data_IF_760542953724
#
_entry.id   IF_760542953724
#
_cell.length_a   1.000
_cell.length_b   1.000
_cell.length_c   1.000
_cell.angle_alpha   90.00
_cell.angle_beta   90.00
_cell.angle_gamma   90.00
#
_symmetry.space_group_name_H-M   'P 1'
#
loop_
_entity.id
_entity.type
_entity.pdbx_description
1 polymer ?
#
# COMPACT_ATOMS: atom_id res chain seq x y z
N UNK A 1 -6.51 6.81 -8.29
CA UNK A 1 -6.06 6.28 -6.95
C UNK A 1 -6.31 5.56 -6.23
N UNK A 2 -6.00 4.58 -6.00
CA UNK A 2 -7.01 3.44 -4.52
C UNK A 2 -6.50 2.93 -3.31
N UNK A 3 -7.43 2.91 -2.21
CA UNK A 3 -6.85 3.07 -1.19
C UNK A 3 -7.66 1.68 -0.50
N UNK A 4 -7.56 1.21 1.10
CA UNK A 4 -7.51 0.78 1.69
C UNK A 4 -6.98 0.84 3.61
N UNK A 5 -8.24 0.59 4.14
CA UNK A 5 -8.45 1.52 5.56
C UNK A 5 -8.29 -0.38 6.31
N UNK A 6 -7.96 0.20 7.43
CA UNK A 6 -8.47 -1.17 8.73
C UNK A 6 -8.89 0.34 9.87
N UNK A 7 -10.05 -0.23 10.24
CA UNK A 7 -10.72 0.56 11.68
C UNK A 7 -10.87 -0.47 12.85
N UNK A 8 -10.83 0.45 13.60
CA UNK A 8 -11.62 -0.16 14.72
C UNK A 8 -12.53 -0.47 15.30
N UNK A 9 -13.81 -1.20 16.05
CA UNK A 9 -14.95 -1.04 15.85
C UNK A 9 -15.49 -0.36 16.48
N UNK A 10 -14.75 1.04 17.03
CA UNK A 10 -15.12 2.21 17.86
C UNK A 10 -14.86 3.41 16.39
N UNK A 11 -14.58 2.65 15.29
CA UNK A 11 -14.11 3.74 13.95
C UNK A 11 -12.85 4.12 13.46
N UNK A 12 -12.27 3.91 15.16
CA UNK A 12 -10.69 4.54 14.89
C UNK A 12 -10.00 3.83 13.52
N UNK A 13 -9.90 4.71 12.88
CA UNK A 13 -8.49 4.44 11.38
C UNK A 13 -7.27 4.05 11.79
N UNK A 14 -6.79 3.23 12.38
CA UNK A 14 -5.83 2.82 12.47
C UNK A 14 -4.68 2.21 11.40
N UNK A 15 -4.67 2.05 10.73
CA UNK A 15 -4.16 1.79 9.35
C UNK A 15 -4.76 2.29 7.85
N UNK A 16 -3.69 2.57 6.90
CA UNK A 16 -4.04 3.15 5.58
C UNK A 16 -3.10 2.45 4.99
N UNK A 17 -3.54 2.22 3.80
CA UNK A 17 -2.65 2.14 2.33
C UNK A 17 -3.00 2.67 1.55
N UNK A 18 -2.58 4.37 0.70
CA UNK A 18 -3.07 4.27 -0.55
C UNK A 18 -1.78 4.33 -2.06
N UNK A 19 -1.92 3.46 -2.97
CA UNK A 19 -1.58 3.09 -3.93
C UNK A 19 -2.07 3.95 -5.41
N UNK A 20 -1.23 3.58 -6.39
CA UNK A 20 -1.76 3.79 -7.62
C UNK A 20 -1.16 2.36 -8.58
N UNK A 21 -1.66 2.00 -9.24
CA UNK A 21 -1.22 1.29 -10.51
C UNK A 21 -1.38 1.35 -12.00
N UNK A 22 -0.65 1.37 -12.73
CA UNK A 22 -1.22 1.54 -14.21
C UNK A 22 -0.69 0.53 -15.02
N UNK A 23 -2.11 -0.25 -15.12
CA UNK A 23 -1.95 -1.95 -16.17
C UNK A 23 -1.06 -1.47 -17.83
N UNK A 24 -1.79 -0.41 -18.12
CA UNK A 24 -0.52 -0.15 -19.63
C UNK A 24 0.92 -0.32 -19.49
N UNK A 25 1.28 0.40 -18.30
CA UNK A 25 3.33 0.27 -18.23
C UNK A 25 3.65 -0.68 -16.92
N UNK A 26 1.98 -1.38 -16.47
CA UNK A 26 2.83 -2.36 -15.20
C UNK A 26 3.61 -1.71 -14.46
N UNK A 27 3.13 -0.59 -13.85
CA UNK A 27 3.63 0.27 -12.82
C UNK A 27 2.77 0.31 -11.80
N UNK A 28 3.03 0.17 -10.52
CA UNK A 28 2.79 0.29 -9.48
C UNK A 28 3.57 1.75 -8.69
N UNK A 29 2.41 2.21 -7.17
CA UNK A 29 3.44 2.95 -7.04
C UNK A 29 2.37 3.32 -5.21
N UNK A 30 3.41 3.09 -4.48
CA UNK A 30 2.73 3.12 -3.16
C UNK A 30 3.34 4.80 -2.50
N UNK A 31 1.70 5.59 -2.59
CA UNK A 31 2.01 6.95 -1.92
C UNK A 31 2.14 7.24 -0.43
N UNK A 32 1.34 6.22 0.35
CA UNK A 32 1.18 6.05 1.91
C UNK A 32 0.97 5.02 2.12
N UNK A 33 1.47 4.46 3.25
CA UNK A 33 1.48 3.46 4.33
C UNK A 33 1.19 3.67 5.14
N UNK A 34 0.57 3.40 6.89
CA UNK A 34 0.55 3.89 7.72
C UNK A 34 -0.11 3.11 8.83
N UNK A 35 0.36 2.56 9.54
CA UNK A 35 -0.03 1.66 10.80
C UNK A 35 0.34 2.68 12.65
N UNK A 36 -0.78 3.08 13.13
CA UNK A 36 -0.76 3.44 14.09
C UNK A 36 -0.20 2.36 15.68
N UNK A 37 0.98 3.58 16.49
CA UNK A 37 0.85 2.84 17.77
C UNK A 37 0.67 1.47 18.26
N UNK A 38 -0.50 1.20 19.37
CA UNK A 38 -0.32 -0.39 19.23
C UNK A 38 -0.69 -1.50 18.34
N UNK A 39 -1.23 -0.53 17.20
CA UNK A 39 -1.51 -1.35 16.19
C UNK A 39 -0.21 -2.12 15.37
N UNK A 40 0.67 -1.24 15.35
CA UNK A 40 2.25 -1.73 14.67
C UNK A 40 2.42 -2.72 15.13
N UNK A 41 3.52 -3.36 14.14
CA UNK A 41 4.24 -4.58 14.39
C UNK A 41 3.39 -5.96 14.02
N UNK A 42 1.62 -5.63 13.90
CA UNK A 42 1.09 -6.69 13.97
C UNK A 42 0.75 -7.53 12.65
N UNK A 43 1.92 -6.70 11.47
CA UNK A 43 1.49 -7.72 10.12
C UNK A 43 0.37 -6.63 9.21
N UNK A 44 -0.17 -5.74 9.71
CA UNK A 44 -1.29 -4.67 9.15
C UNK A 44 -0.76 -4.18 7.81
N UNK A 45 0.80 -3.78 7.68
CA UNK A 45 1.09 -2.85 6.60
C UNK A 45 1.92 -3.78 5.53
N UNK A 46 2.36 -5.28 6.13
CA UNK A 46 2.49 -6.45 5.10
C UNK A 46 0.99 -7.29 4.31
N UNK A 47 0.13 -7.10 5.08
CA UNK A 47 -1.26 -7.42 4.61
C UNK A 47 -1.52 -5.84 3.40
N UNK A 48 -1.60 -5.59 3.83
CA UNK A 48 -2.40 -3.87 2.86
C UNK A 48 -0.92 -4.31 1.78
N UNK A 49 -0.15 -4.27 1.87
CA UNK A 49 0.54 -3.98 0.52
C UNK A 49 0.30 -5.34 -0.52
N UNK A 50 0.37 -6.70 0.14
CA UNK A 50 0.08 -7.77 -0.58
C UNK A 50 -1.40 -7.69 -1.04
N UNK A 51 -2.36 -7.17 -0.15
CA UNK A 51 -3.47 -6.50 -1.01
C UNK A 51 -3.31 -5.97 -2.09
N UNK A 52 -2.71 -5.15 -2.29
CA UNK A 52 -2.52 -4.20 -3.50
C UNK A 52 -1.68 -5.12 -4.38
N UNK A 53 -0.91 -5.80 -4.12
CA UNK A 53 0.20 -7.25 -5.29
C UNK A 53 -1.00 -7.73 -5.65
N UNK A 54 -2.20 -8.10 -5.36
CA UNK A 54 -3.06 -9.11 -6.00
C UNK A 54 -3.39 -8.87 -7.44
N UNK A 55 -2.70 -9.43 -8.35
CA UNK A 55 -3.91 -9.86 -9.74
C UNK A 55 -2.97 -8.99 -10.88
N UNK A 56 -1.64 -8.34 -10.12
CA UNK A 56 -0.76 -7.19 -10.91
C UNK A 56 1.12 -7.85 -11.10
N UNK A 57 1.01 -9.36 -11.38
CA UNK A 57 2.10 -10.07 -11.34
C UNK A 57 3.43 -9.70 -12.33
N UNK A 58 4.49 -9.41 -11.63
CA UNK A 58 5.50 -8.79 -12.86
C UNK A 58 5.43 -7.07 -12.75
N UNK A 59 4.57 -6.41 -12.22
CA UNK A 59 4.39 -4.95 -12.04
C UNK A 59 5.86 -4.58 -11.45
N UNK A 60 6.26 -3.71 -11.83
CA UNK A 60 7.56 -2.62 -11.38
C UNK A 60 6.76 -2.18 -10.16
N UNK A 61 7.29 -2.08 -9.00
CA UNK A 61 6.87 -1.27 -7.58
C UNK A 61 7.95 0.12 -7.25
N UNK A 62 7.02 1.27 -6.93
CA UNK A 62 8.14 2.06 -6.00
C UNK A 62 7.39 3.02 -4.94
N UNK A 63 8.20 3.76 -4.06
CA UNK A 63 7.50 4.07 -3.16
C UNK A 63 7.95 5.54 -3.65
N UNK A 64 6.93 6.49 -2.73
CA UNK A 64 7.22 7.90 -2.13
C UNK A 64 8.65 7.89 -1.39
N UNK A 65 9.08 9.13 -1.10
CA UNK A 65 10.15 9.08 0.07
C UNK A 65 9.49 8.26 1.41
N UNK A 66 10.60 7.47 2.14
CA UNK A 66 10.29 6.59 2.77
C UNK A 66 10.31 7.19 4.24
N UNK A 67 9.67 7.12 5.68
CA UNK A 67 9.71 7.16 7.14
C UNK A 67 11.18 5.80 7.22
N UNK A 68 11.59 6.29 8.47
CA UNK A 68 12.57 5.46 9.36
C UNK A 68 12.27 3.83 9.22
N UNK A 69 11.04 3.95 9.97
CA UNK A 69 9.98 3.05 10.45
C UNK A 69 9.95 2.35 8.80
N UNK A 70 9.40 2.79 7.77
CA UNK A 70 9.63 2.57 6.21
C UNK A 70 10.47 1.38 5.93
N UNK A 71 11.91 2.52 6.05
CA UNK A 71 12.95 1.73 5.22
C UNK A 71 13.63 0.47 5.84
N UNK A 72 12.97 0.43 7.07
CA UNK A 72 13.25 -1.27 7.58
C UNK A 72 11.88 -1.91 7.22
N UNK A 73 11.16 -1.37 6.96
CA UNK A 73 9.86 -1.85 6.52
C UNK A 73 9.89 -2.77 5.08
N UNK A 74 10.24 -1.97 4.43
CA UNK A 74 9.72 -2.20 3.01
C UNK A 74 10.94 -3.64 2.37
N UNK A 75 12.39 -3.55 2.60
CA UNK A 75 12.97 -4.30 2.71
C UNK A 75 12.59 -6.30 3.42
N UNK A 76 12.53 -6.10 4.45
CA UNK A 76 11.67 -7.11 4.82
C UNK A 76 10.24 -7.67 4.13
N UNK A 77 9.74 -6.79 3.73
CA UNK A 77 8.67 -7.01 2.69
C UNK A 77 9.23 -8.00 1.48
N UNK A 78 10.36 -7.16 0.92
CA UNK A 78 10.96 -7.70 -0.30
C UNK A 78 11.37 -9.00 -0.21
N UNK A 79 12.05 -9.21 1.08
CA UNK A 79 12.61 -11.02 0.86
C UNK A 79 10.88 -11.65 1.21
N UNK A 80 9.87 -11.25 1.67
CA UNK A 80 8.90 -12.18 1.28
C UNK A 80 7.82 -11.91 -0.10
N UNK A 81 8.14 -11.38 -0.34
CA UNK A 81 7.10 -11.24 -1.74
C UNK A 81 8.11 -11.12 -3.01
N UNK A 82 9.24 -11.11 -3.16
CA UNK A 82 10.28 -11.22 -4.14
C UNK A 82 9.87 -9.93 -4.41
N UNK A 83 9.08 -8.60 -4.81
CA UNK A 83 8.71 -7.34 -4.99
C UNK A 83 9.68 -6.18 -4.27
N UNK A 84 10.87 -5.94 -5.49
CA UNK A 84 11.28 -4.68 -4.93
C UNK A 84 10.73 -2.84 -4.20
N UNK A 85 10.92 -2.32 -3.18
CA UNK A 85 9.76 -1.25 -3.73
C UNK A 85 11.38 0.22 -3.21
N UNK A 86 11.72 0.31 -4.19
CA UNK A 86 12.72 1.20 -4.54
C UNK A 86 12.29 2.81 -3.88
N UNK A 87 12.56 3.58 -3.25
CA UNK A 87 12.66 5.26 -3.11
C UNK A 87 12.25 5.80 -3.86
N UNK A 88 12.38 5.62 -5.24
CA UNK A 88 12.45 6.45 -6.15
C UNK A 88 10.97 6.54 -6.63
N UNK A 89 10.09 7.22 -6.50
CA UNK A 89 8.94 7.40 -7.03
C UNK A 89 8.92 7.45 -8.48
N UNK A 90 8.04 6.38 -9.05
CA UNK A 90 7.95 6.25 -10.70
C UNK A 90 6.73 6.30 -10.61
N UNK A 91 6.23 7.56 -11.67
CA UNK A 91 5.08 7.58 -12.33
C UNK A 91 5.16 8.09 -14.16
N UNK A 92 4.09 6.98 -14.83
CA UNK A 92 4.31 7.12 -15.76
C UNK A 92 2.77 8.27 -15.96
N UNK A 93 2.42 8.86 -17.15
CA UNK A 93 1.76 9.86 -18.22
C UNK A 93 0.03 9.37 -17.58
N UNK A 94 -0.23 7.68 -17.70
CA UNK A 94 -1.47 7.45 -17.58
C UNK A 94 -1.89 7.40 -15.95
N UNK A 95 -0.47 7.84 -14.98
CA UNK A 95 -0.85 7.72 -13.75
C UNK A 95 -1.09 9.11 -13.52
N UNK A 96 -0.24 10.09 -14.21
CA UNK A 96 -0.49 11.56 -13.63
C UNK A 96 -2.32 12.05 -14.40
N UNK A 97 -2.73 11.31 -15.14
CA UNK A 97 -3.69 11.75 -16.18
C UNK A 97 -4.79 11.42 -15.72
N UNK A 98 -4.66 10.36 -14.45
CA UNK A 98 -6.03 9.60 -13.38
C UNK A 98 -6.06 10.67 -12.74
N UNK A 99 -6.69 11.79 -12.85
CA UNK A 99 -7.13 12.37 -11.78
C UNK A 99 -8.19 11.87 -10.82
N UNK A 100 -8.49 11.96 -9.45
CA UNK A 100 -9.52 10.75 -8.91
C UNK A 100 -10.92 10.08 -9.34
N UNK A 101 -10.88 9.52 -10.07
CA UNK A 101 -12.21 8.54 -10.20
C UNK A 101 -12.25 7.85 -8.86
N UNK A 102 -13.83 9.01 -8.32
CA UNK A 102 -14.41 8.46 -7.75
C UNK A 102 -14.74 7.24 -7.84
N UNK A 103 -14.06 6.10 -6.83
CA UNK A 103 -14.23 4.82 -7.16
C UNK A 103 -14.57 4.19 -5.42
N UNK A 104 -15.68 3.97 -5.16
CA UNK A 104 -16.87 3.20 -4.52
C UNK A 104 -15.62 1.41 -3.91
N UNK A 105 -15.27 2.03 -2.71
CA UNK A 105 -14.83 0.73 -2.29
C UNK A 105 -14.04 0.93 -0.70
N UNK A 106 -14.91 0.97 0.39
CA UNK A 106 -14.15 1.11 2.05
C UNK A 106 -14.13 -0.39 2.08
N UNK A 107 -13.28 -1.69 1.33
CA UNK A 107 -13.01 -2.41 1.96
C UNK A 107 -11.74 -2.86 3.30
N UNK A 108 -12.89 -2.94 4.26
CA UNK A 108 -12.38 -2.45 5.99
C UNK A 108 -11.87 -3.90 5.56
N UNK A 109 -9.95 -4.11 6.01
CA UNK A 109 -10.12 -5.30 6.77
C UNK A 109 -9.89 -5.74 8.18
N UNK A 110 -10.85 -6.92 7.95
CA UNK A 110 -11.06 -6.99 9.55
C UNK A 110 -9.86 -7.46 10.66
N UNK A 111 -10.38 -6.87 12.03
CA UNK A 111 -8.76 -6.91 12.61
C UNK A 111 -8.61 -8.81 13.34
N UNK A 112 -7.62 -8.89 13.21
CA UNK A 112 -6.90 -10.00 13.79
C UNK A 112 -8.07 -10.73 14.62
N UNK A 113 -8.48 -12.18 14.68
CA UNK A 113 -9.04 -12.70 15.76
C UNK A 113 -8.25 -12.52 17.06
N UNK A 114 -8.48 -12.38 17.83
CA UNK A 114 -7.82 -12.37 19.67
C UNK A 114 -7.76 -13.63 20.27
#
# INVERSE_FOLDING_TARGET
MQEIQACAPDGYNFARLVWQSCEVCRLGLILKIRVTGPWQRHGYGSRMVRFALRGVDGYRWTTTPQSEDAQAFFPALTETTGVAFPREAELCEHMRLREPRKIRSQQLIDPPPG
#
